data_IF_080779461165
#
_entry.id   IF_080779461165
#
_cell.length_a   1.000
_cell.length_b   1.000
_cell.length_c   1.000
_cell.angle_alpha   90.00
_cell.angle_beta   90.00
_cell.angle_gamma   90.00
#
_symmetry.space_group_name_H-M   'P 1'
#
loop_
_entity.id
_entity.type
_entity.pdbx_description
1 polymer ?
#
# COMPACT_ATOMS: atom_id res chain seq x y z
N UNK A 1 -18.22 -15.65 14.20
CA UNK A 1 -17.37 -14.75 14.03
C UNK A 1 -16.00 -14.39 13.46
N UNK A 2 -15.03 -15.08 14.04
CA UNK A 2 -13.90 -15.24 13.24
C UNK A 2 -13.53 -15.51 12.10
N UNK A 3 -14.20 -16.73 11.93
CA UNK A 3 -14.28 -17.74 10.38
C UNK A 3 -14.82 -16.72 9.31
N UNK A 4 -16.18 -16.10 9.28
CA UNK A 4 -16.52 -15.02 8.57
C UNK A 4 -15.59 -13.99 7.94
N UNK A 5 -14.81 -13.34 9.35
CA UNK A 5 -13.92 -12.35 8.82
C UNK A 5 -12.70 -12.95 7.92
N UNK A 6 -12.20 -14.07 7.82
CA UNK A 6 -11.84 -15.11 7.01
C UNK A 6 -11.73 -14.84 5.82
N UNK A 7 -13.42 -15.63 5.35
CA UNK A 7 -13.08 -16.11 4.28
C UNK A 7 -13.95 -14.70 3.06
N UNK A 8 -13.74 -14.15 3.85
CA UNK A 8 -13.89 -12.79 3.08
C UNK A 8 -12.63 -11.69 2.75
N UNK A 9 -11.22 -12.55 3.22
CA UNK A 9 -9.79 -11.80 3.17
C UNK A 9 -9.52 -11.36 1.74
N UNK A 10 -9.92 -12.54 0.26
CA UNK A 10 -9.40 -12.71 -0.41
C UNK A 10 -10.07 -11.66 -1.92
N UNK A 11 -11.62 -11.73 -1.26
CA UNK A 11 -12.53 -11.27 -2.35
C UNK A 11 -12.56 -9.59 -1.75
N UNK A 12 -11.95 -9.14 -0.75
CA UNK A 12 -12.29 -7.69 -0.17
C UNK A 12 -11.22 -7.27 -0.95
N UNK A 13 -9.98 -7.70 -1.28
CA UNK A 13 -8.96 -6.98 -1.99
C UNK A 13 -9.53 -6.71 -3.52
N UNK A 14 -10.84 -7.34 -3.71
CA UNK A 14 -11.21 -6.74 -4.55
C UNK A 14 -12.71 -5.47 -4.84
N UNK A 15 -13.19 -5.36 -3.75
CA UNK A 15 -14.26 -4.68 -3.19
C UNK A 15 -13.75 -3.21 -3.04
N UNK A 16 -14.76 -1.87 -3.57
CA UNK A 16 -13.80 -0.79 -3.14
C UNK A 16 -15.14 0.44 -3.06
N UNK A 17 -14.72 0.77 -1.71
CA UNK A 17 -15.64 1.73 -0.97
C UNK A 17 -16.50 3.18 -1.72
N UNK A 18 -15.83 3.04 -3.27
CA UNK A 18 -16.46 4.19 -3.84
C UNK A 18 -15.35 4.05 -5.42
N UNK A 19 -15.67 5.82 -6.18
CA UNK A 19 -15.14 5.57 -7.38
C UNK A 19 -13.74 6.58 -6.74
N UNK A 20 -13.67 7.09 -6.18
CA UNK A 20 -11.92 7.76 -5.83
C UNK A 20 -10.75 6.77 -5.32
N UNK A 21 -11.45 5.93 -4.60
CA UNK A 21 -10.57 4.91 -3.69
C UNK A 21 -10.46 4.13 -4.59
N UNK A 22 -11.32 3.78 -5.91
CA UNK A 22 -10.86 2.68 -6.93
C UNK A 22 -9.91 3.61 -7.93
N UNK A 23 -10.47 4.58 -8.38
CA UNK A 23 -9.11 5.67 -9.13
C UNK A 23 -7.80 5.63 -8.27
N UNK A 24 -7.58 5.78 -6.93
CA UNK A 24 -6.43 6.21 -5.81
C UNK A 24 -5.54 4.67 -6.18
N UNK A 25 -6.67 3.26 -5.85
CA UNK A 25 -6.11 2.43 -5.92
C UNK A 25 -4.99 1.96 -7.02
N UNK A 26 -5.92 2.00 -8.45
CA UNK A 26 -5.23 1.87 -9.72
C UNK A 26 -4.60 3.00 -10.02
N UNK A 27 -3.63 3.88 -9.70
CA UNK A 27 -2.71 4.84 -9.93
C UNK A 27 -2.15 4.63 -9.33
N UNK A 28 -2.09 4.27 -7.57
CA UNK A 28 -0.80 3.72 -6.59
C UNK A 28 -0.27 2.18 -7.38
N UNK A 29 -1.60 1.20 -8.22
CA UNK A 29 -0.21 0.55 -8.93
C UNK A 29 0.06 0.55 -9.81
N UNK A 30 -0.68 1.88 -10.92
CA UNK A 30 0.17 2.20 -11.66
C UNK A 30 0.86 3.18 -11.74
N UNK A 31 1.67 3.83 -10.56
CA UNK A 31 2.86 4.49 -10.37
C UNK A 31 3.76 3.50 -9.91
N UNK A 32 3.51 2.80 -9.10
CA UNK A 32 4.33 2.19 -8.21
C UNK A 32 4.69 0.40 -8.57
N UNK A 33 3.53 -0.47 -8.85
CA UNK A 33 3.41 -1.73 -9.09
C UNK A 33 4.13 -2.21 -10.32
N UNK A 34 4.26 -1.57 -11.40
CA UNK A 34 5.08 -1.79 -12.73
C UNK A 34 6.68 -2.33 -11.93
N UNK A 35 7.12 -1.28 -11.23
CA UNK A 35 8.40 -1.63 -10.98
C UNK A 35 8.87 -2.76 -9.82
N UNK A 36 7.92 -3.07 -9.30
CA UNK A 36 7.82 -3.95 -8.57
C UNK A 36 7.88 -5.02 -8.59
N UNK A 37 6.94 -4.88 -10.18
CA UNK A 37 6.42 -6.60 -11.20
C UNK A 37 7.78 -6.82 -11.65
N UNK A 38 8.55 -5.85 -12.21
CA UNK A 38 9.93 -6.11 -12.82
C UNK A 38 10.93 -6.64 -12.15
N UNK A 39 11.08 -6.10 -10.98
CA UNK A 39 11.90 -6.29 -9.65
C UNK A 39 11.57 -7.81 -8.99
N UNK A 40 10.44 -8.51 -9.41
CA UNK A 40 10.08 -9.82 -8.35
C UNK A 40 9.71 -11.00 -9.86
N UNK A 41 9.69 -10.44 -10.91
CA UNK A 41 8.73 -10.92 -12.18
C UNK A 41 7.33 -11.25 -11.58
N UNK A 42 6.18 -11.72 -12.82
CA UNK A 42 5.02 -11.50 -12.74
C UNK A 42 4.38 -12.39 -11.90
N UNK A 43 4.42 -13.81 -11.74
CA UNK A 43 4.27 -15.00 -10.95
C UNK A 43 4.91 -14.57 -9.15
N UNK A 44 5.84 -14.03 -8.67
CA UNK A 44 6.23 -13.74 -7.49
C UNK A 44 5.84 -12.20 -7.11
N UNK A 45 5.27 -11.37 -7.76
CA UNK A 45 4.76 -10.61 -7.66
C UNK A 45 3.08 -10.71 -7.54
N UNK A 46 2.60 -11.60 -8.19
CA UNK A 46 1.26 -11.97 -7.87
C UNK A 46 1.28 -12.42 -6.35
N UNK A 47 2.13 -13.45 -5.93
CA UNK A 47 2.02 -13.72 -4.18
C UNK A 47 2.44 -12.87 -3.38
N UNK A 48 3.42 -12.17 -4.10
CA UNK A 48 3.89 -10.87 -3.16
C UNK A 48 2.54 -10.03 -3.08
N UNK A 49 1.76 -9.97 -3.38
CA UNK A 49 0.77 -9.01 -3.71
C UNK A 49 -0.48 -9.56 -2.78
N UNK A 50 -0.66 -10.73 -3.02
CA UNK A 50 -1.83 -11.80 -1.98
C UNK A 50 -1.26 -11.48 -0.51
N UNK A 51 0.27 -11.87 -0.37
CA UNK A 51 0.82 -12.17 0.78
C UNK A 51 0.61 -10.96 1.70
N UNK A 52 1.06 -9.80 0.81
CA UNK A 52 0.95 -8.26 1.40
C UNK A 52 -0.48 -8.03 1.61
N UNK A 53 -1.40 -8.06 1.48
CA UNK A 53 -2.70 -8.43 1.37
C UNK A 53 -3.96 -8.90 2.68
N UNK A 54 -3.45 -10.00 2.98
CA UNK A 54 -3.40 -11.09 4.44
C UNK A 54 -2.39 -10.54 5.04
N UNK A 55 -1.54 -10.05 4.94
CA UNK A 55 -0.48 -9.41 6.35
C UNK A 55 -1.05 -8.16 6.82
N UNK A 56 -1.36 -7.22 5.73
CA UNK A 56 -2.30 -6.05 6.32
C UNK A 56 -3.17 -6.53 7.13
N UNK A 57 -4.39 -7.48 6.17
CA UNK A 57 -5.48 -7.76 7.39
C UNK A 57 -5.48 -8.27 8.52
N UNK A 58 -4.31 -9.21 8.56
CA UNK A 58 -3.77 -9.46 9.80
C UNK A 58 -3.83 -8.82 10.80
N UNK A 59 -2.59 -7.86 10.66
CA UNK A 59 -1.89 -6.53 11.00
C UNK A 59 -3.55 -5.66 11.59
N UNK A 60 -4.66 -5.67 11.01
CA UNK A 60 -5.63 -4.51 11.64
C UNK A 60 -6.59 -5.15 12.27
N UNK A 61 -6.64 -6.54 12.01
CA UNK A 61 -7.29 -7.59 13.09
C UNK A 61 -6.91 -7.79 14.39
N UNK A 62 -5.03 -7.99 14.23
CA UNK A 62 -5.02 -7.95 15.37
C UNK A 62 -5.16 -6.94 16.43
N UNK A 63 -4.74 -5.35 15.34
CA UNK A 63 -5.13 -3.78 15.75
C UNK A 63 -6.22 -3.44 16.57
N UNK A 64 -7.37 -3.74 15.89
CA UNK A 64 -8.56 -3.31 15.98
C UNK A 64 -9.66 -4.66 15.73
N UNK A 65 -9.43 -5.72 16.79
CA UNK A 65 -10.60 -6.67 16.54
C UNK A 65 -11.94 -6.43 16.37
N UNK A 66 -12.14 -5.59 17.33
CA UNK A 66 -13.59 -4.71 17.39
C UNK A 66 -14.17 -3.85 16.44
N UNK A 67 -13.59 -3.76 15.51
CA UNK A 67 -13.42 -2.72 13.96
C UNK A 67 -14.48 -2.90 13.81
N UNK A 68 -15.92 -2.15 13.58
CA UNK A 68 -16.58 -2.17 12.46
C UNK A 68 -16.47 -1.92 10.87
N UNK A 69 -15.41 -1.33 10.86
CA UNK A 69 -14.54 -1.17 9.78
C UNK A 69 -14.76 -2.52 8.91
N UNK A 70 -15.23 -2.36 7.41
CA UNK A 70 -14.74 -3.33 7.11
C UNK A 70 -13.72 -3.44 6.07
N UNK A 71 -12.96 -4.30 5.98
CA UNK A 71 -11.35 -4.38 5.35
C UNK A 71 -11.67 -4.39 3.77
N UNK A 72 -12.24 -3.16 3.29
CA UNK A 72 -12.50 -3.36 1.52
C UNK A 72 -11.27 -2.95 1.36
N UNK A 73 -10.79 -3.67 0.61
CA UNK A 73 -9.87 -3.09 -1.10
C UNK A 73 -8.63 -3.48 -0.59
N UNK A 74 -7.81 -3.63 -2.33
CA UNK A 74 -6.37 -3.40 -2.63
C UNK A 74 -5.48 -2.93 -1.50
N UNK A 75 -6.58 -1.48 -1.02
CA UNK A 75 -5.25 -0.95 -0.88
C UNK A 75 -3.87 -1.25 0.68
N UNK A 76 -4.40 -2.39 1.13
CA UNK A 76 -3.48 -3.23 1.93
C UNK A 76 -2.93 -3.45 1.53
N UNK A 77 -2.55 -4.30 0.34
CA UNK A 77 -2.01 -5.16 -0.47
C UNK A 77 -0.96 -4.11 -1.26
N UNK A 78 -1.38 -3.33 -1.69
CA UNK A 78 -0.79 -2.01 -2.27
C UNK A 78 0.05 -1.13 -1.14
N UNK A 79 -0.49 -1.35 0.14
CA UNK A 79 0.89 -0.23 1.10
C UNK A 79 1.76 -1.55 0.62
N UNK A 80 1.79 -2.59 0.84
CA UNK A 80 3.11 -3.68 0.59
C UNK A 80 3.65 -3.17 -0.30
N UNK A 81 3.07 -3.07 -1.71
CA UNK A 81 3.82 -2.60 -2.73
C UNK A 81 4.82 -1.11 -2.62
N UNK A 82 3.79 -0.45 -1.86
CA UNK A 82 4.37 0.59 -1.71
C UNK A 82 5.82 0.68 -0.57
N UNK A 83 5.54 0.07 0.35
CA UNK A 83 6.45 -0.18 1.21
C UNK A 83 8.16 -1.29 0.24
N UNK A 84 7.74 -2.04 -0.14
CA UNK A 84 8.39 -2.43 -1.11
C UNK A 84 9.05 -1.55 -2.12
N UNK A 85 8.32 -0.40 -2.76
CA UNK A 85 9.11 0.48 -3.30
C UNK A 85 10.04 1.78 -2.87
N UNK A 86 9.56 2.05 -1.69
CA UNK A 86 10.11 2.67 -0.90
C UNK A 86 11.90 2.56 -0.63
N UNK A 87 11.77 1.30 -0.06
CA UNK A 87 12.77 0.37 0.03
C UNK A 87 14.23 -0.41 -0.93
N UNK A 88 13.24 -0.32 -2.70
CA UNK A 88 13.75 -0.67 -3.57
C UNK A 88 14.66 0.57 -4.40
N UNK A 89 13.50 1.86 -4.50
CA UNK A 89 13.80 2.94 -5.06
C UNK A 89 13.70 4.09 -4.33
N UNK A 90 14.43 4.59 -3.50
CA UNK A 90 14.54 5.62 -2.48
C UNK A 90 14.56 6.79 -3.10
N UNK A 91 15.62 6.85 -4.21
CA UNK A 91 16.02 8.09 -4.44
C UNK A 91 14.82 8.06 -6.10
N UNK A 92 14.17 7.13 -6.42
CA UNK A 92 13.24 7.56 -7.74
C UNK A 92 12.42 8.75 -7.45
N UNK A 93 12.12 9.22 -8.35
CA UNK A 93 11.42 10.92 -8.56
C UNK A 93 9.93 10.47 -8.97
N UNK A 94 8.80 10.72 -7.83
CA UNK A 94 7.71 10.68 -8.20
C UNK A 94 7.02 11.89 -8.31
N UNK A 95 5.94 12.06 -9.56
CA UNK A 95 5.74 13.05 -10.40
C UNK A 95 4.21 13.73 -9.20
N UNK A 96 4.35 14.44 -8.39
CA UNK A 96 3.41 14.78 -7.55
C UNK A 96 2.69 16.22 -7.37
N UNK A 97 1.38 15.69 -8.04
CA UNK A 97 0.34 16.79 -8.49
C UNK A 97 0.01 17.57 -7.15
N UNK A 98 0.12 19.26 -7.19
CA UNK A 98 -0.73 20.09 -6.20
C UNK A 98 -1.63 20.63 -6.52
N UNK A 99 -2.72 20.42 -6.02
CA UNK A 99 -3.99 21.10 -6.67
C UNK A 99 -4.31 22.44 -6.73
N UNK A 100 -3.31 23.37 -5.79
CA UNK A 100 -3.49 24.11 -4.64
C UNK A 100 -3.96 25.63 -5.41
N UNK A 101 -3.08 25.80 -6.65
CA UNK A 101 -3.53 27.50 -7.23
C UNK A 101 -3.26 27.07 -9.07
N UNK A 102 -2.28 26.52 -9.07
CA UNK A 102 -1.89 26.13 -10.23
C UNK A 102 -1.40 24.65 -10.70
N UNK A 103 -2.02 23.86 -11.26
CA UNK A 103 -1.80 22.48 -11.47
C UNK A 103 0.15 22.35 -11.68
N UNK A 104 0.63 22.10 -10.66
CA UNK A 104 1.80 22.31 -10.55
C UNK A 104 2.04 20.80 -9.89
N UNK A 105 3.05 20.81 -11.01
CA UNK A 105 4.18 19.02 -11.05
C UNK A 105 5.53 19.26 -10.06
N UNK A 106 5.95 18.23 -9.31
CA UNK A 106 6.83 18.70 -9.00
C UNK A 106 7.32 17.01 -8.98
N UNK A 107 8.79 17.06 -9.05
CA UNK A 107 9.45 15.46 -8.72
C UNK A 107 10.19 15.56 -7.89
N UNK A 108 9.56 14.54 -6.83
CA UNK A 108 9.96 14.43 -5.61
C UNK A 108 10.41 13.05 -5.59
N UNK A 109 11.25 13.13 -4.34
CA UNK A 109 11.88 11.62 -3.59
C UNK A 109 10.87 10.53 -3.56
N UNK A 110 10.89 9.29 -4.06
CA UNK A 110 10.24 8.65 -3.49
C UNK A 110 9.83 8.19 -1.85
N UNK A 111 11.23 8.21 -1.61
CA UNK A 111 11.36 8.13 0.15
C UNK A 111 10.42 9.47 0.53
N UNK A 112 10.27 10.44 0.52
CA UNK A 112 10.01 11.70 0.75
C UNK A 112 8.40 11.28 0.49
N UNK A 113 8.00 11.22 -0.28
CA UNK A 113 6.90 10.76 -0.42
C UNK A 113 5.56 9.95 0.40
N UNK A 114 6.17 8.18 -0.29
CA UNK A 114 6.19 7.28 0.37
C UNK A 114 6.06 7.12 1.97
N UNK A 115 7.89 8.02 2.75
CA UNK A 115 7.49 8.31 3.65
C UNK A 115 6.95 9.13 4.92
N UNK A 116 6.33 10.52 4.07
CA UNK A 116 5.50 10.82 4.16
C UNK A 116 4.11 10.68 4.55
N UNK A 117 3.56 9.71 3.16
CA UNK A 117 2.25 9.14 3.48
C UNK A 117 1.96 7.73 4.68
N UNK A 118 3.48 7.14 4.69
CA UNK A 118 3.64 6.27 5.96
C UNK A 118 3.25 6.66 7.11
N UNK A 119 3.77 7.80 7.18
CA UNK A 119 3.79 8.80 8.57
C UNK A 119 2.99 9.12 8.94
N UNK A 120 1.55 9.43 8.19
CA UNK A 120 0.08 9.99 7.76
C UNK A 120 -0.46 8.47 8.58
N UNK A 121 -0.70 7.28 7.91
CA UNK A 121 -1.39 6.30 8.36
C UNK A 121 -0.96 6.32 9.68
N UNK A 122 0.39 6.57 10.14
CA UNK A 122 0.51 6.38 11.67
C UNK A 122 -0.39 7.25 12.58
N UNK A 123 -0.35 8.15 11.90
CA UNK A 123 -1.09 9.50 13.02
C UNK A 123 -2.93 9.18 13.04
N UNK A 124 -2.96 9.05 11.98
CA UNK A 124 -4.55 8.67 11.30
C UNK A 124 -4.65 7.28 12.40
N UNK A 125 -4.26 6.22 12.02
CA UNK A 125 -4.38 5.02 12.92
C UNK A 125 -4.37 5.02 14.27
N UNK A 126 -3.59 6.23 15.00
CA UNK A 126 -3.07 6.21 16.07
C UNK A 126 -4.61 7.25 17.28
N UNK A 127 -5.03 8.26 15.76
CA UNK A 127 -6.33 8.73 16.32
C UNK A 127 -7.52 7.93 16.74
N UNK A 128 -7.60 6.66 16.14
CA UNK A 128 -8.94 5.78 16.24
C UNK A 128 -8.71 4.78 17.34
N UNK A 129 -7.17 4.96 18.38
CA UNK A 129 -7.65 4.55 19.24
C UNK A 129 -8.24 4.83 20.02
N UNK A 130 -9.01 4.02 21.17
CA UNK A 130 -9.92 4.38 21.93
C UNK A 130 -11.21 4.97 21.53
N UNK A 131 -11.58 4.29 20.95
CA UNK A 131 -12.88 4.70 19.97
C UNK A 131 -13.72 6.45 19.84
N UNK A 132 -12.16 7.10 19.57
CA UNK A 132 -12.41 8.55 18.96
C UNK A 132 -12.52 8.26 17.39
N UNK A 133 -13.76 8.94 17.09
CA UNK A 133 -14.34 8.27 16.02
C UNK A 133 -13.73 7.60 14.54
N UNK A 134 -14.10 6.08 14.42
CA UNK A 134 -13.83 5.54 13.12
C UNK A 134 -14.04 6.31 12.04
N UNK A 135 -12.36 7.04 11.53
CA UNK A 135 -12.82 8.19 11.13
C UNK A 135 -12.59 7.85 9.54
N UNK A 136 -13.63 8.10 8.87
CA UNK A 136 -13.63 8.35 7.28
C UNK A 136 -13.91 6.84 6.84
N UNK A 137 -13.97 5.52 7.76
CA UNK A 137 -14.33 4.37 7.41
C UNK A 137 -12.67 3.99 6.70
N UNK A 138 -11.99 4.10 6.93
CA UNK A 138 -10.29 3.82 6.56
C UNK A 138 -9.90 2.94 7.56
N UNK A 139 -9.46 1.82 7.09
CA UNK A 139 -8.95 0.72 7.79
C UNK A 139 -7.02 1.00 7.71
N UNK A 140 -7.06 1.83 8.41
CA UNK A 140 -5.71 2.30 8.87
C UNK A 140 -4.32 1.73 9.09
N UNK A 141 -4.73 0.75 10.05
CA UNK A 141 -3.71 -0.03 10.70
C UNK A 141 -3.40 -1.31 9.64
N UNK A 142 -4.44 -1.24 8.66
CA UNK A 142 -4.22 -2.44 7.48
C UNK A 142 -3.03 -1.70 6.51
N UNK A 143 -3.03 -0.61 5.98
CA UNK A 143 -2.14 0.04 5.34
C UNK A 143 -1.05 0.00 6.30
N UNK A 144 -0.77 0.71 7.66
CA UNK A 144 0.91 0.21 8.32
C UNK A 144 1.07 -1.31 8.16
N UNK A 145 0.42 -2.16 8.48
CA UNK A 145 0.56 -3.46 8.44
C UNK A 145 1.39 -4.18 7.00
N UNK A 146 0.48 -3.72 5.80
CA UNK A 146 0.96 -3.92 4.65
C UNK A 146 1.98 -3.09 4.50
N UNK A 147 2.34 -2.01 4.33
CA UNK A 147 3.51 -1.53 3.97
C UNK A 147 5.11 -2.06 4.91
N UNK A 148 4.75 -2.32 6.46
CA UNK A 148 5.97 -3.30 6.77
C UNK A 148 6.15 -4.66 6.56
N UNK A 149 4.76 -4.89 5.85
CA UNK A 149 5.05 -6.80 5.44
C UNK A 149 5.46 -6.98 4.07
N UNK A 150 5.07 -5.79 2.99
CA UNK A 150 5.63 -5.69 2.27
C UNK A 150 7.63 -5.64 1.99
N UNK A 151 7.84 -4.97 3.24
CA UNK A 151 9.23 -5.12 3.43
C UNK A 151 10.11 -5.65 3.49
N UNK A 152 9.41 -6.56 4.65
CA UNK A 152 9.30 -8.14 4.86
C UNK A 152 9.72 -8.95 3.88
N UNK A 153 8.43 -8.96 3.41
CA UNK A 153 8.06 -10.24 2.25
C UNK A 153 9.25 -9.75 0.72
N UNK A 154 9.28 -8.63 0.66
CA UNK A 154 10.84 -8.50 -0.50
C UNK A 154 11.70 -8.69 -0.29
N UNK A 155 12.47 -8.98 1.13
CA UNK A 155 13.53 -9.29 1.53
C UNK A 155 13.76 -11.10 1.21
N UNK A 156 12.74 -11.84 1.48
CA UNK A 156 12.36 -13.29 1.31
C UNK A 156 11.95 -13.36 -0.31
N UNK A 157 11.71 -12.83 -0.92
CA UNK A 157 11.14 -13.20 -2.23
C UNK A 157 12.52 -13.08 -3.23
N UNK A 158 13.87 -12.39 -2.99
CA UNK A 158 15.02 -11.91 -3.26
C UNK A 158 14.94 -11.50 -4.87
N UNK A 159 15.23 -10.32 -5.23
CA UNK A 159 14.99 -9.24 -6.07
C UNK A 159 15.70 -10.36 -7.09
N UNK A 160 15.56 -10.49 -8.04
CA UNK A 160 16.71 -10.16 -9.39
C UNK A 160 17.28 -9.24 -9.49
N UNK A 161 18.87 -9.76 -9.84
CA UNK A 161 19.47 -8.62 -10.15
C UNK A 161 19.63 -7.18 -10.86
N UNK A 162 19.54 -6.37 -10.55
CA UNK A 162 19.29 -5.27 -11.16
C UNK A 162 20.17 -5.24 -12.67
N UNK A 163 20.17 -5.01 -13.74
CA UNK A 163 20.57 -4.85 -15.15
C UNK A 163 20.66 -3.21 -15.09
N UNK A 164 21.99 -2.63 -14.74
CA UNK A 164 22.23 -1.33 -14.75
C UNK A 164 21.80 -0.39 -15.80
N UNK A 165 20.78 -0.98 -16.94
CA UNK A 165 20.29 -0.85 -18.51
C UNK A 165 18.92 -0.35 -18.49
N UNK A 166 18.34 -0.61 -17.35
CA UNK A 166 16.96 -0.28 -17.25
C UNK A 166 16.79 0.96 -16.43
N UNK A 167 17.24 2.22 -17.05
CA UNK A 167 16.72 3.59 -16.15
C UNK A 167 15.33 3.11 -16.70
N UNK A 168 14.86 3.21 -15.24
CA UNK A 168 13.63 2.88 -14.39
C UNK A 168 12.95 3.88 -15.43
N UNK A 169 12.01 3.54 -16.21
CA UNK A 169 10.96 4.47 -17.42
C UNK A 169 10.50 5.69 -16.45
N UNK A 170 10.81 6.60 -16.77
CA UNK A 170 10.87 8.09 -16.19
C UNK A 170 9.47 8.39 -17.28
N UNK A 171 8.21 8.06 -16.89
CA UNK A 171 7.38 8.41 -17.29
C UNK A 171 7.29 10.04 -16.45
#
# INVERSE_FOLDING_TARGET
>A
MQGEKMEGLLTSMFLHGGFFHLFGNLLYLFIFGDNIENLLGSLRYLFFYVLCGAGAALAHILTQPDSAIPMVGASGAISGVLGAYAVSFPRARVLVLLPIIFIATFRVPAFLVLGQWFVLQIFAGLSTIGGAAEGGGVAWFAHIGGFIIGIILLRLFKPQKRNSDIEVFYR
#
